data_IF_356476766118
#
_entry.id   IF_356476766118
#
_cell.length_a   1.000
_cell.length_b   1.000
_cell.length_c   1.000
_cell.angle_alpha   90.00
_cell.angle_beta   90.00
_cell.angle_gamma   90.00
#
_symmetry.space_group_name_H-M   'P 1'
#
loop_
_entity.id
_entity.type
_entity.pdbx_description
1 polymer ?
#
# COMPACT_ATOMS: atom_id res chain seq x y z
N UNK A 1 -20.95 -1.13 8.74
CA UNK A 1 -19.99 -2.61 8.83
C UNK A 1 -18.90 -2.30 9.72
N UNK A 2 -18.80 -3.17 10.60
CA UNK A 2 -17.78 -3.24 11.60
C UNK A 2 -16.29 -3.31 11.12
N UNK A 3 -15.27 -2.37 11.11
CA UNK A 3 -13.92 -2.83 10.46
C UNK A 3 -13.38 -3.98 11.96
N UNK A 4 -13.31 -4.96 10.81
CA UNK A 4 -12.31 -6.51 11.54
C UNK A 4 -11.09 -5.81 11.29
N UNK A 5 -9.89 -5.48 12.58
CA UNK A 5 -8.50 -5.41 11.84
C UNK A 5 -7.85 -6.84 11.45
N UNK A 6 -7.23 -7.27 10.44
CA UNK A 6 -6.41 -8.16 10.09
C UNK A 6 -4.40 -7.84 9.96
N UNK A 7 -4.69 -9.13 10.09
CA UNK A 7 -2.84 -9.23 9.85
C UNK A 7 -1.94 -9.18 8.15
N UNK A 8 -2.87 -8.90 7.79
CA UNK A 8 -2.42 -8.87 5.90
C UNK A 8 -3.26 -8.49 5.15
N UNK A 9 -3.16 -8.04 4.09
CA UNK A 9 -4.18 -7.26 2.95
C UNK A 9 -3.60 -7.70 1.58
N UNK A 10 -4.86 -7.93 0.87
CA UNK A 10 -4.43 -8.06 -0.87
C UNK A 10 -4.89 -6.89 -1.43
N UNK A 11 -4.26 -6.97 -2.75
CA UNK A 11 -4.20 -5.62 -3.69
C UNK A 11 -5.75 -5.11 -3.89
N UNK A 12 -7.16 -6.15 -3.35
CA UNK A 12 -8.16 -5.56 -4.06
C UNK A 12 -8.58 -5.39 -2.29
N UNK A 13 -8.35 -5.15 -1.34
CA UNK A 13 -8.36 -4.80 -0.38
C UNK A 13 -7.79 -3.34 -0.15
N UNK A 14 -6.30 -3.37 -0.23
CA UNK A 14 -6.03 -1.97 -0.67
C UNK A 14 -6.77 -0.64 -1.42
N UNK A 15 -6.98 -1.20 -2.37
CA UNK A 15 -8.09 -0.50 -3.38
C UNK A 15 -9.68 -0.25 -3.04
N UNK A 16 -9.58 -1.21 -1.83
CA UNK A 16 -11.17 -0.82 -1.23
C UNK A 16 -11.04 0.36 -0.04
N UNK A 17 -9.55 0.25 0.86
CA UNK A 17 -9.41 1.21 1.13
C UNK A 17 -9.58 2.43 0.46
N UNK A 18 -9.03 2.91 -0.91
CA UNK A 18 -8.91 3.37 -1.48
C UNK A 18 -10.07 4.25 -1.96
N UNK A 19 -10.93 3.42 -1.75
CA UNK A 19 -12.56 3.92 -1.97
C UNK A 19 -13.70 4.11 -0.57
N UNK A 20 -12.56 4.43 0.49
CA UNK A 20 -13.46 4.11 1.34
C UNK A 20 -13.93 3.01 1.91
N UNK A 21 -14.02 1.81 1.03
CA UNK A 21 -14.90 0.78 1.62
C UNK A 21 -14.16 -0.30 2.99
N UNK A 22 -13.05 -0.13 2.98
CA UNK A 22 -12.37 -1.07 3.84
C UNK A 22 -12.28 -0.84 5.53
N UNK A 23 -12.24 1.01 5.65
CA UNK A 23 -12.42 1.26 7.29
C UNK A 23 -13.70 1.84 7.21
N UNK A 24 -14.45 2.18 6.24
CA UNK A 24 -15.39 3.18 6.25
C UNK A 24 -14.96 4.36 5.40
N UNK A 25 -16.08 5.17 5.25
CA UNK A 25 -16.33 6.37 4.11
C UNK A 25 -15.95 7.37 4.45
N UNK A 26 -16.07 7.97 6.30
CA UNK A 26 -15.00 8.76 6.94
C UNK A 26 -13.51 9.11 7.47
N UNK A 27 -13.43 7.42 7.32
CA UNK A 27 -11.93 6.80 8.03
C UNK A 27 -10.64 6.80 6.98
N UNK A 28 -9.65 6.97 7.50
CA UNK A 28 -8.62 6.85 6.52
C UNK A 28 -8.89 5.97 5.27
N UNK A 29 -8.19 6.53 4.21
CA UNK A 29 -8.18 5.68 3.17
C UNK A 29 -6.48 5.94 2.43
N UNK A 30 -6.00 4.54 2.09
CA UNK A 30 -4.87 4.83 0.58
C UNK A 30 -5.16 5.79 -0.17
N UNK A 31 -4.20 6.05 -1.11
CA UNK A 31 -4.55 6.76 -2.42
C UNK A 31 -4.86 5.93 -3.06
N UNK A 32 -5.73 6.34 -4.42
CA UNK A 32 -5.80 5.34 -5.69
C UNK A 32 -4.86 5.03 -6.16
N UNK A 33 -4.77 4.06 -7.28
CA UNK A 33 -3.65 4.55 -8.20
C UNK A 33 -4.00 5.88 -9.17
N UNK A 34 -2.84 6.25 -9.67
CA UNK A 34 -1.67 5.62 -9.64
C UNK A 34 -0.80 6.21 -8.32
N UNK A 35 -1.39 6.78 -7.75
CA UNK A 35 -0.36 7.04 -6.07
C UNK A 35 -0.22 6.18 -5.16
N UNK A 36 -0.98 5.08 -5.68
CA UNK A 36 -0.82 3.51 -4.71
C UNK A 36 -0.14 2.94 -5.22
N UNK A 37 1.23 3.39 -3.94
CA UNK A 37 2.41 2.41 -4.33
C UNK A 37 2.74 0.98 -3.28
N UNK A 38 1.63 0.35 -3.13
CA UNK A 38 1.90 -0.73 -2.32
C UNK A 38 0.76 -1.95 -3.27
N UNK A 39 1.05 -2.64 -3.56
CA UNK A 39 0.38 -3.96 -3.69
C UNK A 39 0.01 -4.47 -3.24
N UNK A 40 0.53 -5.27 -1.89
CA UNK A 40 0.00 -5.53 -0.84
C UNK A 40 0.81 -5.08 0.99
N UNK A 41 0.36 -5.83 1.70
CA UNK A 41 0.13 -5.78 3.22
C UNK A 41 1.00 -7.15 3.88
N UNK A 42 1.66 -7.89 3.89
CA UNK A 42 1.99 -9.42 3.98
C UNK A 42 2.02 -9.42 5.85
N UNK A 43 2.20 -8.44 6.60
CA UNK A 43 2.05 -8.30 8.13
C UNK A 43 1.75 -6.86 8.29
N UNK A 44 0.95 -7.04 9.63
CA UNK A 44 0.41 -5.36 10.36
C UNK A 44 0.27 -6.45 11.15
N UNK A 45 0.95 -5.66 12.97
CA UNK A 45 1.23 -5.84 13.88
C UNK A 45 0.69 -5.03 14.92
N UNK A 46 0.79 -5.11 15.93
CA UNK A 46 0.76 -4.09 17.09
C UNK A 46 2.12 -4.35 18.10
N UNK A 47 3.24 -5.36 18.19
CA UNK A 47 3.97 -5.56 18.88
C UNK A 47 5.67 -6.07 17.94
N UNK A 48 6.20 -6.37 18.80
CA UNK A 48 8.08 -6.32 17.45
C UNK A 48 8.00 -4.96 16.96
N UNK A 49 8.94 -5.77 15.67
CA UNK A 49 9.79 -3.99 15.16
C UNK A 49 10.75 -3.37 16.59
N UNK A 50 11.84 -3.15 15.99
CA UNK A 50 12.90 -2.26 16.20
C UNK A 50 12.90 -1.81 17.55
N UNK A 51 11.41 -1.17 18.03
CA UNK A 51 11.07 -0.67 19.14
C UNK A 51 9.87 -1.22 20.13
N UNK A 52 9.49 -2.79 19.99
CA UNK A 52 8.40 -3.66 20.41
C UNK A 52 7.19 -2.84 20.29
N UNK A 53 6.61 -2.08 19.45
CA UNK A 53 5.28 -1.02 19.51
C UNK A 53 4.60 -1.66 18.24
N UNK A 54 4.83 -2.68 17.61
CA UNK A 54 4.17 -3.09 15.91
C UNK A 54 5.38 -2.75 15.20
N UNK A 55 4.86 -3.09 14.02
CA UNK A 55 5.83 -3.72 12.71
C UNK A 55 4.25 -3.46 11.67
N UNK A 56 4.97 -3.05 10.45
CA UNK A 56 4.21 -3.55 8.87
C UNK A 56 5.27 -4.17 7.96
N UNK A 57 5.05 -4.94 7.33
CA UNK A 57 5.66 -5.27 6.20
C UNK A 57 4.43 -5.11 5.20
N UNK A 58 5.36 -4.95 3.71
CA UNK A 58 4.90 -4.41 2.35
C UNK A 58 5.30 -4.62 1.48
N UNK A 59 4.79 -4.99 -0.10
CA UNK A 59 5.19 -5.16 -0.74
C UNK A 59 4.88 -4.28 -2.33
N UNK A 60 5.55 -4.04 -3.03
CA UNK A 60 5.03 -3.36 -4.57
C UNK A 60 6.32 -4.17 -5.85
N UNK A 61 5.27 -5.09 -6.27
CA UNK A 61 5.48 -5.57 -7.62
C UNK A 61 6.29 -4.66 -8.55
N UNK A 62 7.63 -4.96 -9.27
CA UNK A 62 8.47 -4.18 -9.62
C UNK A 62 8.12 -4.31 -11.28
N UNK A 63 7.59 -3.55 -12.30
CA UNK A 63 7.56 -4.16 -13.68
C UNK A 63 7.93 -2.80 -14.32
N UNK A 64 8.46 -2.88 -15.35
CA UNK A 64 9.06 -2.10 -16.45
C UNK A 64 8.21 -0.99 -16.76
N UNK A 65 7.00 -1.49 -16.79
CA UNK A 65 5.75 -1.01 -17.08
C UNK A 65 5.02 0.19 -16.04
N UNK A 66 5.65 0.21 -15.00
CA UNK A 66 5.26 1.14 -14.09
C UNK A 66 5.13 2.87 -14.57
N UNK A 67 3.83 3.77 -14.28
CA UNK A 67 3.71 4.67 -14.98
C UNK A 67 5.20 5.70 -15.12
N UNK A 68 5.79 5.77 -13.52
CA UNK A 68 6.79 6.67 -13.29
C UNK A 68 7.92 6.33 -14.46
N UNK A 69 8.39 4.80 -14.55
CA UNK A 69 9.52 4.87 -15.50
C UNK A 69 9.65 5.40 -16.69
N UNK A 70 8.63 5.65 -17.19
CA UNK A 70 7.82 6.65 -19.07
C UNK A 70 8.70 7.88 -18.48
N UNK A 71 8.52 8.74 -17.41
CA UNK A 71 8.75 9.87 -17.11
C UNK A 71 10.38 10.29 -15.99
N UNK A 72 10.45 9.19 -15.54
CA UNK A 72 11.52 9.53 -14.75
C UNK A 72 12.93 8.41 -14.50
N UNK A 73 13.98 8.61 -15.35
CA UNK A 73 13.70 9.88 -16.38
C UNK A 73 13.81 9.10 -17.37
N UNK A 74 13.68 10.49 -18.94
CA UNK A 74 14.05 9.75 -20.16
C UNK A 74 15.31 9.02 -20.51
N UNK A 75 15.13 7.40 -20.98
CA UNK A 75 16.39 7.28 -21.05
C UNK A 75 17.67 6.94 -19.68
N UNK A 76 16.75 7.03 -18.77
CA UNK A 76 17.30 6.78 -17.25
C UNK A 76 16.05 5.96 -16.47
N UNK A 77 15.36 4.99 -16.42
CA UNK A 77 14.10 4.57 -15.64
C UNK A 77 14.63 4.58 -13.89
N UNK A 78 14.49 5.12 -13.27
CA UNK A 78 14.17 5.27 -12.23
C UNK A 78 12.57 4.82 -11.04
N UNK A 79 12.62 4.31 -10.08
CA UNK A 79 11.83 4.95 -9.16
C UNK A 79 11.70 6.14 -8.46
N UNK A 80 11.28 6.99 -8.28
CA UNK A 80 10.94 8.21 -7.70
C UNK A 80 11.06 8.12 -6.11
N UNK A 81 11.96 8.32 -5.07
CA UNK A 81 13.02 7.54 -4.07
C UNK A 81 11.74 8.36 -2.63
#
# INVERSE_FOLDING_TARGET
MQFESKSSYSKDELLASGRGELFGKENAKLPAPNMLMIDRIVEINNDGGDYGLGQIIAEIDIHPDLWFFECHFKGDPVMPG
#
